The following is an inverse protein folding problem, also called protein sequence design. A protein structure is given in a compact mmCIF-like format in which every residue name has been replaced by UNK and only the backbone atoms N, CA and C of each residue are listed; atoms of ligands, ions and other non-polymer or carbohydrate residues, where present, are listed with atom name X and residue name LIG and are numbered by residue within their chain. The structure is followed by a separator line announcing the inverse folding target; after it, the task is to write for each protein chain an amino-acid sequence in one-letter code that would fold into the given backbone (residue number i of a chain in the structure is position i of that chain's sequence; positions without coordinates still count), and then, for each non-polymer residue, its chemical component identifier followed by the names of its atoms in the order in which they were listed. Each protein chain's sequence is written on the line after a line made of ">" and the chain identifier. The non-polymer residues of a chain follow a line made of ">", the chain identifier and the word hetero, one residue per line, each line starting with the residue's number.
data_IF_109920698223
#
_entry.id   IF_109920698223
#
_cell.length_a   1.000
_cell.length_b   1.000
_cell.length_c   1.000
_cell.angle_alpha   90.00
_cell.angle_beta   90.00
_cell.angle_gamma   90.00
#
_symmetry.space_group_name_H-M   'P 1'
#
loop_
_entity.id
_entity.type
_entity.pdbx_description
1 polymer ?
#
# COMPACT_ATOMS: atom_id res chain seq x y z
N UNK A 1 58.24 -46.16 18.37
CA UNK A 1 57.22 -46.51 18.70
C UNK A 1 57.87 -46.14 20.43
N UNK A 2 57.42 -45.40 21.42
CA UNK A 2 56.87 -44.09 21.53
C UNK A 2 56.56 -42.80 22.83
N UNK A 3 56.91 -42.12 23.34
CA UNK A 3 57.15 -40.95 21.91
C UNK A 3 57.29 -39.48 22.73
N UNK A 4 57.22 -38.42 22.02
CA UNK A 4 57.44 -37.19 22.46
C UNK A 4 56.11 -36.57 22.96
N UNK A 5 56.06 -36.70 24.79
CA UNK A 5 54.99 -35.46 24.86
C UNK A 5 55.17 -33.95 24.85
N UNK A 6 54.29 -33.21 24.14
CA UNK A 6 54.18 -32.26 23.75
C UNK A 6 53.10 -31.26 24.97
N UNK A 7 52.99 -30.79 25.74
CA UNK A 7 52.49 -29.70 26.84
C UNK A 7 52.49 -28.56 26.07
N UNK A 8 50.30 -28.77 25.64
CA UNK A 8 49.65 -27.46 25.36
C UNK A 8 49.40 -26.80 26.41
N UNK A 9 49.76 -25.16 26.26
CA UNK A 9 48.77 -24.46 27.14
C UNK A 9 47.73 -23.83 25.86
N UNK A 10 46.43 -24.46 26.76
CA UNK A 10 45.24 -23.86 25.80
C UNK A 10 44.73 -22.54 26.47
N UNK A 11 44.39 -21.45 25.64
CA UNK A 11 43.88 -20.41 26.12
C UNK A 11 42.79 -20.79 25.99
N UNK A 12 41.61 -20.12 27.31
CA UNK A 12 40.31 -20.00 27.40
C UNK A 12 39.75 -19.09 26.40
N UNK A 13 39.21 -19.54 25.51
CA UNK A 13 38.32 -18.22 25.20
C UNK A 13 36.86 -17.85 25.66
N UNK A 14 36.88 -16.94 26.17
CA UNK A 14 35.24 -16.78 26.95
C UNK A 14 34.24 -16.49 25.87
N UNK A 15 33.47 -17.36 25.65
CA UNK A 15 32.44 -16.79 24.84
C UNK A 15 30.95 -16.51 25.13
N UNK A 16 30.69 -15.13 25.39
CA UNK A 16 29.64 -14.14 25.92
C UNK A 16 28.25 -14.78 24.42
N UNK A 17 27.65 -15.11 25.27
CA UNK A 17 26.21 -15.35 24.41
C UNK A 17 25.30 -14.40 24.32
N UNK A 18 24.76 -13.42 23.78
CA UNK A 18 24.31 -12.12 23.35
C UNK A 18 23.02 -12.93 23.33
N UNK A 19 21.97 -12.85 24.31
CA UNK A 19 20.56 -13.66 24.56
C UNK A 19 19.90 -12.04 23.73
N UNK A 20 19.75 -12.02 22.33
CA UNK A 20 18.47 -10.93 21.61
C UNK A 20 16.96 -11.61 22.70
N UNK A 21 16.02 -10.83 23.22
CA UNK A 21 14.73 -10.77 22.94
C UNK A 21 14.00 -11.37 21.70
N UNK A 22 13.36 -12.33 22.14
CA UNK A 22 12.35 -13.06 21.06
C UNK A 22 11.58 -12.00 21.17
N UNK A 23 10.97 -10.97 20.26
CA UNK A 23 9.71 -9.85 20.20
C UNK A 23 8.85 -11.23 19.73
N UNK A 24 7.58 -10.88 20.74
CA UNK A 24 6.63 -11.53 20.36
C UNK A 24 5.49 -11.22 19.75
N UNK A 25 5.31 -11.23 18.37
CA UNK A 25 4.55 -10.51 17.63
C UNK A 25 3.33 -11.26 18.67
N UNK A 26 2.32 -9.56 18.50
CA UNK A 26 1.03 -10.22 18.57
C UNK A 26 0.20 -10.70 17.86
N UNK A 27 -0.66 -11.57 17.99
CA UNK A 27 -1.36 -11.88 16.32
C UNK A 27 -2.01 -10.84 15.83
N UNK A 28 -2.08 -10.61 14.51
CA UNK A 28 -2.91 -9.68 13.89
C UNK A 28 -4.60 -10.00 14.69
N UNK A 29 -5.31 -8.80 14.56
CA UNK A 29 -6.38 -9.04 15.28
C UNK A 29 -7.41 -9.06 14.32
N UNK A 30 -7.99 -10.34 13.97
CA UNK A 30 -9.24 -10.04 12.75
C UNK A 30 -10.32 -9.35 13.64
N UNK A 31 -11.02 -8.05 12.38
CA UNK A 31 -11.90 -7.41 12.72
C UNK A 31 -13.30 -7.64 12.77
N UNK A 32 -14.10 -6.67 13.33
CA UNK A 32 -15.64 -7.14 13.25
C UNK A 32 -16.41 -5.90 12.68
N UNK A 33 -16.59 -6.14 11.23
CA UNK A 33 -17.18 -5.63 10.23
C UNK A 33 -18.83 -5.77 10.50
N UNK A 34 -19.53 -4.09 11.00
CA UNK A 34 -20.48 -4.09 10.56
C UNK A 34 -21.37 -4.23 8.99
N UNK A 35 -22.25 -4.60 9.04
CA UNK A 35 -23.15 -4.65 7.89
C UNK A 35 -24.99 -4.56 8.24
N UNK A 36 -25.40 -3.96 7.85
CA UNK A 36 -27.22 -3.71 8.03
C UNK A 36 -28.09 -4.25 7.10
N UNK A 37 -29.21 -5.12 7.04
CA UNK A 37 -30.25 -5.52 6.47
C UNK A 37 -30.83 -4.37 6.33
N UNK A 38 -31.19 -3.53 5.52
CA UNK A 38 -31.61 -2.07 5.53
C UNK A 38 -33.70 -1.89 5.78
N UNK A 39 -33.68 -0.96 6.05
CA UNK A 39 -35.28 -0.62 6.24
C UNK A 39 -36.28 -0.75 4.90
N UNK A 40 -37.15 -1.57 5.51
CA UNK A 40 -37.60 -1.89 4.15
C UNK A 40 -37.25 -2.53 3.01
N UNK A 41 -35.99 -3.85 3.14
CA UNK A 41 -35.45 -4.51 2.51
C UNK A 41 -36.49 -5.13 1.57
N UNK A 42 -37.25 -5.98 1.93
CA UNK A 42 -38.04 -7.05 1.26
C UNK A 42 -38.51 -6.73 -0.41
N UNK A 43 -38.26 -5.16 -0.40
CA UNK A 43 -38.84 -4.80 -1.73
C UNK A 43 -37.60 -3.56 -2.35
N UNK A 44 -36.45 -4.37 -1.71
CA UNK A 44 -35.34 -3.61 -2.64
C UNK A 44 -34.28 -4.80 -3.26
N UNK A 45 -33.55 -4.48 -3.77
CA UNK A 45 -32.53 -5.51 -4.75
C UNK A 45 -30.92 -5.14 -4.15
N UNK A 46 -29.95 -4.66 -4.61
CA UNK A 46 -28.83 -4.27 -4.15
C UNK A 46 -29.02 -3.81 -2.58
N UNK A 47 -29.69 -2.02 -2.30
CA UNK A 47 -29.98 -2.01 -1.60
C UNK A 47 -30.61 -2.51 -0.07
N UNK A 48 -30.91 -3.61 0.09
CA UNK A 48 -31.48 -4.18 0.90
C UNK A 48 -30.77 -4.49 2.05
N UNK A 49 -29.10 -4.64 1.63
CA UNK A 49 -28.00 -5.20 2.43
C UNK A 49 -27.09 -3.36 2.49
N UNK A 50 -26.64 -3.03 3.37
CA UNK A 50 -25.44 -1.76 3.62
C UNK A 50 -24.28 -2.10 4.38
N UNK A 51 -23.22 -2.01 4.08
CA UNK A 51 -22.50 -1.38 2.23
C UNK A 51 -22.87 -3.08 1.55
N UNK A 52 -23.09 -2.53 0.74
CA UNK A 52 -23.14 -3.64 -0.94
C UNK A 52 -21.98 -2.64 -1.81
N UNK A 53 -21.36 -4.06 -2.47
CA UNK A 53 -20.49 -4.43 -1.56
C UNK A 53 -20.08 -4.00 -0.82
N UNK A 54 -19.50 -5.70 0.24
CA UNK A 54 -18.88 -4.88 1.49
C UNK A 54 -17.54 -5.42 1.53
N UNK A 55 -16.61 -4.98 1.64
CA UNK A 55 -14.99 -5.12 0.92
C UNK A 55 -14.39 -5.27 2.64
N UNK A 56 -13.67 -7.15 3.08
CA UNK A 56 -13.11 -7.07 3.92
C UNK A 56 -12.07 -8.25 3.37
N UNK A 57 -11.32 -8.50 4.29
CA UNK A 57 -10.15 -9.60 4.39
C UNK A 57 -10.24 -10.71 4.53
N UNK A 58 -9.49 -11.77 4.51
CA UNK A 58 -8.79 -13.00 4.84
C UNK A 58 -8.93 -12.68 6.59
N UNK A 59 -9.83 -13.76 7.16
CA UNK A 59 -9.24 -13.33 8.51
C UNK A 59 -10.79 -12.80 9.31
N UNK A 60 -11.34 -11.73 8.71
CA UNK A 60 -12.32 -10.80 8.85
C UNK A 60 -13.81 -11.44 9.49
N UNK A 61 -14.67 -10.55 9.96
CA UNK A 61 -15.88 -11.14 10.94
C UNK A 61 -16.72 -9.97 10.64
N UNK A 62 -17.59 -10.26 9.21
CA UNK A 62 -18.86 -9.41 9.10
C UNK A 62 -19.73 -9.98 10.44
N UNK A 63 -19.96 -8.82 10.60
CA UNK A 63 -22.12 -9.14 11.72
C UNK A 63 -23.02 -8.28 10.93
N UNK A 64 -23.90 -8.61 10.40
CA UNK A 64 -25.05 -8.25 10.00
C UNK A 64 -25.75 -8.15 10.71
N UNK A 65 -26.98 -7.05 11.07
CA UNK A 65 -27.54 -6.63 12.18
C UNK A 65 -28.86 -6.19 11.06
N UNK A 66 -29.89 -6.97 11.83
CA UNK A 66 -31.12 -6.30 10.55
C UNK A 66 -31.77 -5.55 11.61
N UNK A 67 -32.25 -3.92 10.81
CA UNK A 67 -32.07 -2.80 10.91
C UNK A 67 -33.79 -2.76 10.26
N UNK A 68 -34.17 -3.74 9.69
CA UNK A 68 -35.66 -3.39 9.23
C UNK A 68 -36.62 -4.23 10.45
N UNK A 69 -37.76 -3.65 10.06
CA UNK A 69 -39.37 -4.22 10.91
C UNK A 69 -39.37 -5.81 10.66
N UNK A 70 -39.20 -6.15 8.98
CA UNK A 70 -39.47 -7.90 8.62
C UNK A 70 -38.39 -8.48 8.98
N UNK A 71 -38.65 -10.14 9.69
CA UNK A 71 -37.59 -11.03 9.73
C UNK A 71 -37.12 -11.49 8.37
N UNK A 72 -35.34 -11.60 7.72
CA UNK A 72 -34.63 -11.74 7.38
C UNK A 72 -33.99 -12.75 7.49
N UNK A 73 -32.77 -13.43 6.11
CA UNK A 73 -31.66 -14.01 6.10
C UNK A 73 -30.42 -13.53 5.16
N UNK A 74 -29.17 -14.54 6.39
CA UNK A 74 -28.26 -13.67 5.27
C UNK A 74 -27.67 -15.28 4.93
N UNK A 75 -27.82 -15.89 3.55
CA UNK A 75 -27.63 -17.10 2.94
C UNK A 75 -26.69 -16.51 1.94
N UNK A 76 -25.83 -17.58 1.78
CA UNK A 76 -24.52 -17.60 0.82
C UNK A 76 -25.70 -17.68 -0.73
N UNK A 77 -24.46 -17.75 -1.71
CA UNK A 77 -25.01 -17.96 -3.03
C UNK A 77 -25.91 -16.77 -3.76
N UNK A 78 -26.23 -17.45 -5.24
CA UNK A 78 -26.90 -16.22 -5.95
C UNK A 78 -28.27 -16.55 -6.02
N UNK A 79 -28.65 -17.23 -5.52
CA UNK A 79 -30.36 -17.34 -5.02
C UNK A 79 -31.06 -18.85 -4.85
N UNK A 80 -31.98 -18.73 -4.56
CA UNK A 80 -32.80 -20.27 -3.96
C UNK A 80 -32.56 -20.96 -4.70
N UNK A 81 -32.24 -21.80 -6.29
CA UNK A 81 -31.71 -22.74 -6.60
C UNK A 81 -30.17 -22.59 -7.22
N UNK A 82 -29.82 -21.54 -6.24
CA UNK A 82 -28.47 -22.51 -6.32
C UNK A 82 -27.95 -23.57 -5.86
N UNK A 83 -26.64 -24.84 -6.46
CA UNK A 83 -26.77 -25.76 -6.01
C UNK A 83 -25.71 -25.72 -4.75
N UNK A 84 -25.23 -24.41 -4.33
CA UNK A 84 -24.10 -23.98 -3.50
C UNK A 84 -24.84 -23.07 -2.43
N UNK A 85 -25.95 -22.79 -2.41
CA UNK A 85 -26.90 -22.01 -1.51
C UNK A 85 -26.55 -21.99 0.07
N UNK A 86 -26.02 -21.06 0.86
CA UNK A 86 -26.26 -21.62 2.07
C UNK A 86 -24.76 -22.57 2.75
N UNK A 87 -23.76 -23.02 1.77
CA UNK A 87 -22.84 -24.06 1.84
C UNK A 87 -21.83 -23.13 2.62
N UNK A 88 -20.96 -21.59 2.32
CA UNK A 88 -20.42 -20.75 2.76
C UNK A 88 -21.02 -19.97 4.27
N UNK A 89 -22.04 -19.59 4.21
CA UNK A 89 -22.86 -19.32 4.94
C UNK A 89 -24.03 -19.00 5.10
N UNK A 90 -25.33 -19.87 6.58
CA UNK A 90 -26.59 -19.49 6.13
C UNK A 90 -26.97 -19.07 8.27
N UNK A 91 -27.51 -17.99 7.93
CA UNK A 91 -28.18 -17.53 9.32
C UNK A 91 -29.05 -17.96 9.50
N UNK A 92 -29.91 -18.79 8.89
CA UNK A 92 -31.23 -19.20 9.16
C UNK A 92 -31.41 -20.81 8.58
N UNK A 93 -30.56 -21.59 8.67
CA UNK A 93 -30.61 -22.96 8.29
C UNK A 93 -31.82 -23.81 8.37
N UNK A 94 -33.11 -24.26 7.33
CA UNK A 94 -34.25 -24.51 7.26
C UNK A 94 -35.02 -23.77 8.04
N UNK A 95 -34.55 -22.51 7.80
CA UNK A 95 -35.61 -21.01 8.22
C UNK A 95 -35.90 -21.48 9.89
N UNK A 96 -34.69 -21.52 10.55
CA UNK A 96 -34.11 -21.29 12.18
C UNK A 96 -33.52 -21.49 12.44
N UNK A 97 -33.13 -20.07 13.41
CA UNK A 97 -33.81 -19.10 13.38
C UNK A 97 -33.76 -18.36 12.56
N UNK A 98 -34.83 -17.68 12.24
CA UNK A 98 -34.54 -16.45 11.27
C UNK A 98 -33.85 -15.31 12.05
N UNK A 99 -33.31 -14.43 11.13
CA UNK A 99 -32.60 -12.97 11.80
C UNK A 99 -34.00 -12.10 11.83
N UNK A 100 -34.74 -11.90 13.22
CA UNK A 100 -35.82 -10.67 13.28
C UNK A 100 -35.32 -9.32 13.86
N UNK A 101 -36.18 -8.99 13.82
CA UNK A 101 -35.54 -6.82 13.99
C UNK A 101 -34.19 -7.05 14.97
N UNK A 102 -33.41 -6.35 14.90
CA UNK A 102 -32.54 -6.18 16.00
C UNK A 102 -31.23 -7.15 16.26
N UNK A 103 -32.08 -8.31 15.52
CA UNK A 103 -31.06 -9.83 15.42
C UNK A 103 -30.48 -9.63 14.43
N UNK A 104 -28.90 -10.25 15.09
CA UNK A 104 -27.46 -10.60 14.57
C UNK A 104 -27.38 -11.71 13.85
N UNK A 105 -26.30 -11.77 12.62
CA UNK A 105 -25.99 -13.17 12.43
C UNK A 105 -24.07 -12.79 12.04
N UNK A 106 -23.19 -13.33 12.36
CA UNK A 106 -21.71 -13.39 12.09
C UNK A 106 -20.97 -14.03 11.25
N UNK A 107 -20.18 -14.31 10.40
CA UNK A 107 -19.59 -15.22 9.66
C UNK A 107 -18.04 -14.39 9.75
N UNK A 108 -16.94 -15.40 10.09
CA UNK A 108 -15.62 -15.10 9.78
C UNK A 108 -15.37 -15.56 8.10
N UNK A 109 -14.45 -14.99 7.37
CA UNK A 109 -13.97 -15.06 6.08
C UNK A 109 -12.69 -15.64 5.95
N UNK A 110 -12.47 -17.03 5.70
CA UNK A 110 -11.47 -17.70 5.74
C UNK A 110 -10.55 -18.07 4.50
N UNK A 111 -11.57 -17.75 3.07
CA UNK A 111 -10.27 -17.59 2.13
C UNK A 111 -11.30 -16.70 1.41
N UNK A 112 -9.93 -16.08 0.13
CA UNK A 112 -10.11 -14.49 -0.46
C UNK A 112 -11.27 -15.44 -1.99
N UNK A 113 -11.91 -14.12 -2.16
CA UNK A 113 -12.69 -14.54 -2.86
C UNK A 113 -14.42 -13.54 -2.91
N UNK A 114 -15.24 -13.45 -4.04
CA UNK A 114 -16.41 -12.75 -4.20
C UNK A 114 -17.53 -14.24 -3.47
N UNK A 115 -17.87 -13.81 -2.73
CA UNK A 115 -19.15 -14.50 -2.03
C UNK A 115 -20.84 -13.68 -2.18
N UNK A 116 -21.39 -13.84 -3.21
CA UNK A 116 -22.86 -13.51 -3.32
C UNK A 116 -23.32 -14.01 -2.12
N UNK A 117 -24.40 -13.11 -1.97
CA UNK A 117 -25.82 -13.59 -0.91
C UNK A 117 -26.88 -13.30 -1.25
N UNK A 118 -27.95 -13.40 -0.22
CA UNK A 118 -29.30 -13.17 -0.58
C UNK A 118 -30.25 -13.83 0.65
N UNK A 119 -31.65 -12.78 0.47
CA UNK A 119 -32.43 -13.16 1.74
C UNK A 119 -33.16 -14.46 1.01
N UNK A 120 -33.19 -15.61 1.59
CA UNK A 120 -34.09 -16.61 1.51
C UNK A 120 -35.43 -16.59 1.05
N UNK A 121 -35.59 -15.59 2.24
CA UNK A 121 -37.49 -15.68 2.04
C UNK A 121 -37.98 -14.25 1.08
N UNK A 122 -37.00 -13.24 0.19
CA UNK A 122 -36.92 -12.20 -0.44
C UNK A 122 -35.88 -12.16 -1.57
N UNK A 123 -36.33 -13.16 -2.30
CA UNK A 123 -35.23 -13.61 -3.28
C UNK A 123 -34.58 -12.38 -4.31
N UNK A 124 -35.00 -11.38 -3.98
CA UNK A 124 -34.63 -10.35 -5.15
C UNK A 124 -33.68 -9.48 -3.96
N UNK A 125 -33.71 -9.25 -2.94
CA UNK A 125 -32.61 -8.88 -1.98
C UNK A 125 -31.01 -9.50 -2.25
N UNK A 126 -29.98 -9.01 -2.77
CA UNK A 126 -28.85 -9.32 -2.96
C UNK A 126 -27.89 -8.56 -2.26
N UNK A 127 -26.71 -9.21 -2.40
CA UNK A 127 -25.70 -8.61 -1.76
C UNK A 127 -24.07 -9.18 -1.91
N UNK A 128 -23.24 -8.56 -1.96
CA UNK A 128 -21.87 -9.49 -2.31
C UNK A 128 -21.00 -9.21 -1.20
N UNK A 129 -20.30 -10.35 -0.72
CA UNK A 129 -18.60 -10.10 0.21
C UNK A 129 -18.17 -10.15 -0.62
N UNK A 130 -16.81 -9.17 -0.63
CA UNK A 130 -15.72 -9.19 -1.64
C UNK A 130 -14.45 -9.48 -0.39
N UNK A 131 -13.82 -10.80 -0.40
CA UNK A 131 -12.54 -10.77 0.18
C UNK A 131 -11.44 -11.08 0.08
N UNK A 132 -10.46 -9.70 0.07
CA UNK A 132 -9.17 -9.80 -0.31
C UNK A 132 -8.19 -10.79 0.28
N UNK A 133 -7.08 -11.83 -0.08
CA UNK A 133 -6.42 -12.32 0.35
C UNK A 133 -5.32 -11.54 1.35
N UNK A 134 -5.13 -11.28 2.25
CA UNK A 134 -4.39 -10.36 3.36
C UNK A 134 -3.53 -9.44 2.93
N UNK A 135 -3.13 -8.09 2.48
CA UNK A 135 -2.97 -7.20 2.97
C UNK A 135 -4.35 -7.04 4.07
N UNK A 136 -4.42 -6.18 4.91
CA UNK A 136 -5.63 -6.12 5.70
C UNK A 136 -5.94 -4.91 6.26
N UNK A 137 -7.30 -4.39 5.28
CA UNK A 137 -7.96 -3.55 6.09
C UNK A 137 -9.38 -3.86 4.90
N UNK A 138 -10.08 -3.88 6.14
CA UNK A 138 -11.83 -4.38 5.30
C UNK A 138 -12.85 -3.57 6.44
N UNK A 139 -12.94 -2.68 7.24
CA UNK A 139 -13.44 -2.01 8.20
C UNK A 139 -14.15 -1.01 7.48
N UNK A 140 -15.16 -1.19 7.03
CA UNK A 140 -16.24 0.00 6.78
C UNK A 140 -15.99 1.40 6.74
N UNK A 141 -16.10 2.33 6.04
CA UNK A 141 -16.17 4.01 6.09
C UNK A 141 -15.26 4.72 6.46
N UNK A 142 -13.63 3.95 6.78
CA UNK A 142 -12.92 4.78 6.75
C UNK A 142 -12.81 5.85 5.88
N UNK A 143 -12.66 7.25 6.46
CA UNK A 143 -12.15 8.20 5.66
C UNK A 143 -11.57 8.44 4.54
N UNK A 144 -11.54 8.19 3.14
CA UNK A 144 -10.26 7.95 2.42
C UNK A 144 -9.54 9.54 2.50
N UNK A 145 -8.71 9.53 3.06
CA UNK A 145 -8.03 11.24 2.95
C UNK A 145 -7.53 11.79 1.80
N UNK A 146 -7.72 12.50 0.48
CA UNK A 146 -7.33 13.17 -0.55
C UNK A 146 -5.59 13.63 0.26
N UNK A 147 -4.87 13.06 -0.25
CA UNK A 147 -3.43 13.40 -0.18
C UNK A 147 -2.55 13.99 -1.51
N UNK A 148 -1.39 15.38 -1.23
CA UNK A 148 -1.23 15.29 -2.19
C UNK A 148 0.79 15.73 -1.94
N UNK A 149 1.49 14.89 -2.29
CA UNK A 149 2.91 15.11 -2.32
C UNK A 149 3.68 15.64 -3.08
N UNK A 150 5.10 16.21 -3.52
CA UNK A 150 5.38 16.82 -4.88
C UNK A 150 7.25 15.66 -4.08
N UNK A 151 7.46 14.99 -5.28
CA UNK A 151 8.82 14.59 -5.87
C UNK A 151 9.63 15.35 -6.80
N UNK A 152 10.85 15.81 -6.37
CA UNK A 152 11.66 16.83 -7.35
C UNK A 152 12.89 15.97 -7.12
N UNK A 153 13.08 16.37 -9.08
CA UNK A 153 14.20 15.84 -9.64
C UNK A 153 14.38 16.95 -10.30
N UNK A 154 15.82 16.89 -10.60
CA UNK A 154 16.76 18.25 -11.30
C UNK A 154 16.11 19.28 -11.40
N UNK A 155 15.26 19.87 -10.03
CA UNK A 155 14.55 21.05 -10.27
C UNK A 155 12.90 20.80 -10.64
N UNK A 156 13.07 19.84 -11.45
CA UNK A 156 11.79 19.68 -11.64
C UNK A 156 10.55 19.11 -10.63
N UNK A 157 9.44 19.60 -10.81
CA UNK A 157 8.68 18.87 -9.37
C UNK A 157 7.19 17.58 -10.21
N UNK A 158 7.16 16.79 -9.45
CA UNK A 158 6.46 16.08 -9.91
C UNK A 158 5.48 15.65 -8.63
N UNK A 159 3.64 15.94 -9.51
CA UNK A 159 2.51 16.17 -7.76
C UNK A 159 2.37 14.81 -8.46
N UNK A 160 2.72 13.69 -6.99
CA UNK A 160 1.95 12.69 -6.63
C UNK A 160 0.46 12.84 -5.67
N UNK A 161 -0.31 12.61 -5.95
CA UNK A 161 -1.66 12.36 -5.34
C UNK A 161 -2.43 11.11 -4.90
N UNK A 162 -3.02 10.64 -4.15
CA UNK A 162 -3.65 9.70 -3.43
C UNK A 162 -4.68 9.52 -2.78
N UNK A 163 -5.38 8.57 -2.55
CA UNK A 163 -6.19 9.13 -1.78
C UNK A 163 -5.63 7.26 -0.69
N UNK A 164 -6.21 7.30 0.35
CA UNK A 164 -6.34 5.90 1.63
C UNK A 164 -6.73 6.45 3.14
N UNK A 165 -6.24 5.39 3.79
CA UNK A 165 -6.30 5.14 5.22
C UNK A 165 -5.09 5.91 5.84
N UNK A 166 -3.55 5.40 4.77
CA UNK A 166 -2.58 6.59 5.20
C UNK A 166 -2.44 7.73 4.29
N UNK A 167 -1.50 8.41 4.79
CA UNK A 167 -1.43 9.63 4.26
C UNK A 167 0.17 9.60 3.56
N UNK A 168 0.81 9.95 2.47
CA UNK A 168 1.63 10.23 1.83
C UNK A 168 2.43 11.59 2.27
N UNK A 169 3.79 11.57 3.17
CA UNK A 169 3.89 12.94 3.91
C UNK A 169 5.26 13.23 2.70
N UNK A 170 5.73 12.41 2.28
CA UNK A 170 7.22 12.77 1.42
C UNK A 170 7.38 11.82 0.47
N UNK A 171 7.91 12.39 -0.77
CA UNK A 171 8.83 11.11 -1.84
C UNK A 171 10.23 11.51 -2.81
N UNK A 172 10.40 10.35 -3.13
CA UNK A 172 11.99 10.72 -2.86
C UNK A 172 12.11 9.76 -4.08
N UNK A 173 12.86 9.84 -5.45
CA UNK A 173 13.17 9.43 -6.51
C UNK A 173 14.43 8.90 -6.53
N UNK A 174 14.49 7.63 -6.79
CA UNK A 174 15.68 6.90 -6.97
C UNK A 174 15.98 6.84 -8.05
N UNK A 175 17.05 7.59 -9.08
CA UNK A 175 16.87 7.63 -10.66
C UNK A 175 16.89 6.22 -11.09
N UNK A 176 16.37 6.07 -12.17
CA UNK A 176 16.15 5.05 -13.15
C UNK A 176 16.18 3.34 -12.33
N UNK A 177 15.88 3.70 -10.53
CA UNK A 177 15.49 2.38 -9.75
C UNK A 177 13.90 2.42 -9.54
N UNK A 178 13.94 3.12 -8.73
CA UNK A 178 11.97 3.53 -7.87
C UNK A 178 12.57 4.75 -7.22
N UNK A 179 10.81 4.61 -6.84
CA UNK A 179 10.06 6.18 -5.79
C UNK A 179 9.92 5.32 -4.29
N UNK A 180 10.29 5.96 -3.54
CA UNK A 180 10.23 5.73 -2.17
C UNK A 180 9.16 6.76 -2.06
N UNK A 181 8.03 6.42 -1.32
CA UNK A 181 6.95 7.21 -0.57
C UNK A 181 6.88 6.89 0.66
N UNK A 182 6.87 8.07 1.98
CA UNK A 182 6.52 8.19 2.87
C UNK A 182 5.64 8.68 3.48
N UNK A 183 4.98 8.11 4.45
CA UNK A 183 3.29 7.56 4.80
C UNK A 183 3.49 7.81 6.49
N UNK A 184 2.49 8.66 7.03
CA UNK A 184 2.04 8.49 8.27
C UNK A 184 0.47 7.87 8.64
N UNK A 185 0.60 6.58 9.10
CA UNK A 185 -0.31 5.81 9.36
C UNK A 185 -0.31 4.79 8.69
N UNK A 186 -1.43 3.51 8.56
CA UNK A 186 -1.17 2.75 7.82
C UNK A 186 -2.68 2.37 6.88
N UNK A 187 -2.67 1.24 6.31
CA UNK A 187 -3.92 0.64 5.62
C UNK A 187 -4.09 0.98 4.41
N UNK A 188 -4.90 0.88 3.32
CA UNK A 188 -5.22 0.80 1.93
C UNK A 188 -4.82 2.39 1.52
N UNK A 189 -4.21 2.04 0.28
CA UNK A 189 -3.63 3.23 -0.30
C UNK A 189 -4.00 3.17 -2.19
N UNK A 190 -4.95 4.09 -2.72
CA UNK A 190 -4.50 4.43 -3.96
C UNK A 190 -3.87 5.45 -4.40
N UNK A 191 -2.87 5.48 -5.10
CA UNK A 191 -1.48 6.15 -5.59
C UNK A 191 -1.70 6.52 -6.67
N UNK A 192 -1.60 7.50 -7.25
CA UNK A 192 -1.87 8.19 -8.55
C UNK A 192 -0.65 8.91 -8.98
N UNK A 193 0.50 8.18 -9.82
CA UNK A 193 1.80 8.62 -10.31
C UNK A 193 1.61 8.97 -11.61
N UNK A 194 2.52 10.10 -12.02
CA UNK A 194 2.31 10.85 -13.61
C UNK A 194 3.60 10.31 -13.90
N UNK A 195 2.87 10.05 -15.28
CA UNK A 195 4.02 9.35 -16.46
C UNK A 195 5.18 9.65 -16.98
N UNK A 196 5.54 11.35 -16.77
CA UNK A 196 6.90 11.57 -16.70
C UNK A 196 7.66 11.88 -15.78
N UNK A 197 7.19 11.43 -14.81
CA UNK A 197 8.17 10.91 -13.60
C UNK A 197 8.48 9.27 -13.68
N UNK A 198 7.76 8.32 -13.69
CA UNK A 198 7.62 7.18 -13.65
C UNK A 198 6.66 6.11 -14.64
N UNK A 199 7.20 5.12 -15.15
CA UNK A 199 6.33 4.54 -16.41
C UNK A 199 6.97 2.97 -15.72
N UNK A 200 5.87 1.88 -16.19
CA UNK A 200 6.22 0.54 -16.55
C UNK A 200 6.96 0.19 -15.12
N UNK A 201 5.52 0.59 -13.81
CA UNK A 201 5.69 -0.22 -12.81
C UNK A 201 5.46 -1.61 -12.69
N UNK A 202 6.43 -1.93 -11.97
CA UNK A 202 6.67 -3.68 -11.78
C UNK A 202 6.32 -3.97 -10.26
N UNK A 203 6.80 -3.32 -9.32
CA UNK A 203 6.76 -4.20 -7.93
C UNK A 203 6.14 -2.79 -7.02
N UNK A 204 5.73 -3.21 -5.90
CA UNK A 204 5.60 -2.48 -4.47
C UNK A 204 6.01 -3.21 -3.33
N UNK A 205 6.57 -2.43 -2.51
CA UNK A 205 7.21 -3.25 -1.73
C UNK A 205 7.80 -4.82 -1.98
N UNK A 206 7.90 -4.54 -3.05
CA UNK A 206 9.05 -6.38 -3.35
C UNK A 206 7.59 -7.67 -3.91
N UNK A 207 6.13 -6.85 -4.10
CA UNK A 207 5.23 -7.64 -4.41
C UNK A 207 5.03 -7.25 -5.50
N UNK A 208 4.13 -7.69 -6.67
CA UNK A 208 3.63 -7.38 -8.30
C UNK A 208 2.97 -6.05 -7.66
N UNK A 209 2.72 -5.14 -8.82
CA UNK A 209 2.04 -3.82 -8.42
C UNK A 209 0.59 -4.02 -8.95
N UNK A 210 -0.28 -3.96 -8.43
CA UNK A 210 -2.13 -3.60 -8.55
C UNK A 210 -2.10 -2.32 -8.97
N UNK A 211 -2.19 -2.61 -10.59
CA UNK A 211 -2.84 -1.79 -11.61
C UNK A 211 -4.15 -1.05 -11.33
N UNK A 212 -4.64 -0.21 -10.84
CA UNK A 212 -6.24 0.34 -10.84
C UNK A 212 -6.64 1.02 -12.09
N UNK A 213 -5.56 2.30 -12.68
CA UNK A 213 -5.96 2.41 -13.71
C UNK A 213 -4.85 3.22 -14.21
N UNK A 214 -5.32 3.68 -15.84
CA UNK A 214 -4.18 3.99 -16.53
C UNK A 214 -4.31 5.25 -18.00
N UNK A 215 -3.95 5.81 -18.22
CA UNK A 215 -3.81 6.88 -19.46
C UNK A 215 -2.49 7.40 -19.86
N UNK A 216 -2.71 8.11 -20.72
CA UNK A 216 -0.92 8.74 -21.48
C UNK A 216 -0.54 9.68 -20.09
N UNK A 217 -0.71 10.02 -19.11
CA UNK A 217 -0.13 11.31 -18.38
C UNK A 217 -0.10 10.23 -16.79
N UNK A 218 -0.89 9.59 -16.23
CA UNK A 218 -0.59 9.32 -14.94
C UNK A 218 -0.85 7.55 -14.61
N UNK A 219 -0.56 6.77 -14.26
CA UNK A 219 -0.95 5.42 -14.02
C UNK A 219 -1.48 5.59 -12.44
N UNK A 220 -2.47 4.90 -11.67
CA UNK A 220 -3.01 4.46 -10.38
C UNK A 220 -2.51 3.33 -9.96
N UNK A 221 -2.31 3.33 -8.90
CA UNK A 221 -1.75 1.97 -8.31
C UNK A 221 -2.11 1.87 -7.00
N UNK A 222 -2.65 0.60 -6.57
CA UNK A 222 -3.45 0.40 -5.11
C UNK A 222 -2.61 -0.59 -4.24
N UNK A 223 -1.95 -0.08 -3.30
CA UNK A 223 -1.25 -1.38 -2.17
C UNK A 223 -1.97 -1.01 -0.78
N UNK A 224 -1.49 -1.46 0.06
CA UNK A 224 -1.53 -1.26 1.78
C UNK A 224 0.19 -0.97 1.94
N UNK A 225 -0.39 -0.03 3.38
CA UNK A 225 1.12 0.86 4.07
C UNK A 225 1.20 -0.63 5.36
N UNK A 226 2.03 -1.24 5.24
CA UNK A 226 1.97 -1.76 6.77
C UNK A 226 1.87 -1.05 8.28
N UNK A 227 1.82 -1.84 8.90
CA UNK A 227 1.81 -0.81 10.38
C UNK A 227 3.24 -1.38 11.00
N UNK A 228 3.78 -0.29 11.12
CA UNK A 228 4.98 0.12 11.60
C UNK A 228 5.81 0.59 10.24
N UNK A 229 5.56 0.04 9.19
CA UNK A 229 6.50 0.68 8.12
C UNK A 229 5.84 2.01 7.59
N UNK A 230 6.85 2.65 7.63
CA UNK A 230 6.44 4.17 7.14
C UNK A 230 6.84 5.07 6.00
N UNK A 231 7.64 3.63 5.24
CA UNK A 231 7.90 3.78 3.53
C UNK A 231 7.47 2.87 2.57
N UNK A 232 7.12 3.02 1.44
CA UNK A 232 6.77 2.25 0.80
C UNK A 232 7.75 2.70 -1.09
N UNK A 233 8.22 1.41 -0.94
CA UNK A 233 9.29 1.08 -2.45
C UNK A 233 8.49 0.86 -3.49
N UNK A 234 8.41 1.96 -4.56
CA UNK A 234 7.68 1.65 -6.13
C UNK A 234 8.69 1.53 -6.89
N UNK A 235 9.16 0.13 -7.73
CA UNK A 235 9.97 -0.62 -8.80
C UNK A 235 9.17 -0.03 -10.26
N UNK A 236 9.94 0.12 -11.56
CA UNK A 236 9.55 0.45 -12.43
C UNK A 236 10.71 0.68 -13.21
N UNK A 237 10.03 0.20 -14.80
CA UNK A 237 11.23 0.26 -15.69
C UNK A 237 11.82 1.20 -16.62
N UNK A 238 11.23 2.71 -16.05
CA UNK A 238 11.29 3.53 -15.82
C UNK A 238 11.17 4.87 -14.91
N UNK A 239 11.86 5.08 -14.26
CA UNK A 239 11.88 6.56 -13.38
C UNK A 239 13.35 7.75 -13.91
N UNK A 240 12.45 9.22 -13.78
CA UNK A 240 13.28 10.14 -13.86
C UNK A 240 15.04 9.80 -13.72
N UNK A 241 15.54 9.89 -14.91
CA UNK A 241 17.05 9.74 -14.87
C UNK A 241 17.92 11.48 -14.09
N UNK A 242 18.31 11.21 -13.02
CA UNK A 242 19.57 12.53 -12.75
C UNK A 242 20.04 12.57 -13.97
N UNK A 243 20.11 13.98 -15.00
CA UNK A 243 20.89 14.58 -15.51
C UNK A 243 22.40 15.19 -14.77
N UNK A 244 23.73 14.37 -15.16
CA UNK A 244 24.47 15.13 -14.44
C UNK A 244 24.55 16.74 -14.68
N UNK A 245 24.45 17.82 -14.15
CA UNK A 245 24.49 19.22 -13.95
C UNK A 245 26.24 19.19 -14.47
N UNK A 246 26.59 19.46 -15.91
CA UNK A 246 27.37 19.61 -16.38
C UNK A 246 27.78 21.02 -16.11
N UNK A 247 28.34 21.24 -14.73
CA UNK A 247 28.80 22.43 -14.27
C UNK A 247 28.70 23.68 -15.19
N UNK A 248 27.56 24.49 -15.70
CA UNK A 248 28.15 25.51 -16.24
C UNK A 248 29.07 26.56 -16.22
N UNK A 249 29.96 26.11 -15.34
CA UNK A 249 31.48 27.05 -15.69
C UNK A 249 31.87 27.02 -16.38
N UNK A 250 31.65 27.76 -17.75
CA UNK A 250 32.47 28.45 -18.79
C UNK A 250 32.23 29.46 -19.43
N UNK A 251 31.65 30.31 -18.58
CA UNK A 251 31.58 31.69 -18.76
C UNK A 251 31.42 31.95 -17.53
N UNK A 252 32.77 33.55 -17.04
CA UNK A 252 33.39 33.58 -18.33
C UNK A 252 35.02 33.39 -17.37
N UNK A 253 36.43 33.32 -17.59
CA UNK A 253 37.47 33.58 -17.10
C UNK A 253 38.29 33.37 -18.28
N UNK A 254 37.82 33.48 -19.59
CA UNK A 254 38.75 33.90 -20.79
C UNK A 254 38.73 35.39 -21.37
N UNK A 255 38.55 36.43 -20.15
CA UNK A 255 38.98 37.57 -20.68
C UNK A 255 41.05 37.78 -19.42
N UNK A 256 41.21 37.10 -18.61
CA UNK A 256 42.32 37.19 -18.14
C UNK A 256 43.59 36.65 -18.79
N UNK A 257 43.63 35.81 -19.45
CA UNK A 257 44.61 35.25 -20.23
C UNK A 257 45.51 35.87 -20.89
N UNK A 258 44.69 37.21 -21.77
CA UNK A 258 44.83 38.15 -23.04
C UNK A 258 45.19 39.23 -22.35
N UNK A 259 45.10 39.95 -21.43
CA UNK A 259 45.15 40.29 -20.00
C UNK A 259 46.81 40.60 -20.05
N UNK A 260 47.66 39.70 -19.11
CA UNK A 260 48.66 39.47 -18.60
C UNK A 260 49.62 39.51 -19.47
N UNK A 261 50.00 38.81 -21.16
CA UNK A 261 50.44 38.95 -22.46
C UNK A 261 50.71 40.34 -22.36
N UNK A 262 50.51 41.13 -22.22
CA UNK A 262 50.68 42.86 -22.31
C UNK A 262 51.00 43.62 -21.03
N UNK A 263 51.13 43.13 -20.34
CA UNK A 263 51.40 44.35 -19.17
C UNK A 263 52.97 43.81 -19.02
N UNK A 264 53.27 42.24 -18.89
CA UNK A 264 54.35 42.40 -18.67
C UNK A 264 55.99 42.45 -19.89
N UNK A 265 55.29 42.60 -20.17
CA UNK A 265 56.74 42.95 -21.75
C UNK A 265 57.46 44.19 -21.79
N UNK A 266 56.95 45.34 -22.13
CA UNK A 266 57.81 46.56 -22.46
C UNK A 266 57.84 47.81 -21.42
N UNK A 267 58.16 47.63 -19.75
CA UNK A 267 57.79 47.91 -18.57
C UNK A 267 59.34 48.09 -18.03
N UNK A 268 60.29 48.12 -18.42
CA UNK A 268 62.06 48.60 -18.65
C UNK A 268 62.68 48.65 -19.20
N UNK A 269 63.62 49.31 -19.58
CA UNK A 269 64.57 50.06 -20.23
C UNK A 269 64.98 51.39 -19.63
N UNK A 270 66.22 51.11 -18.71
CA UNK A 270 66.92 52.22 -18.53
C UNK A 270 68.13 52.21 -17.89
N UNK A 271 68.90 52.76 -18.73
CA UNK A 271 70.45 53.09 -18.60
C UNK A 271 71.68 52.49 -19.37
N UNK A 272 72.11 53.42 -20.24
CA UNK A 272 73.54 53.04 -21.26
C UNK A 272 73.54 54.72 -21.52
N UNK A 273 75.02 54.77 -20.56
CA UNK A 273 75.79 55.84 -21.20
C UNK A 273 76.54 55.58 -22.29
N UNK A 274 76.51 57.35 -23.30
CA UNK A 274 77.70 57.71 -24.11
C UNK A 274 77.33 59.34 -24.00
#
# INVERSE_FOLDING_TARGET
>A
MDSKIAVAVGLAAVLAAVLAPISTLAPAFAAEIAADVTTASSSKTTDAYSPNPLNINVGDTVTWTNRDSTAHTVTSGTGVNDPNKGKAFDSSPNFNPLLVPQGTFSHTFTEAGEFPYFCALHPNMVGTVVVSAGGGNGGNGGTTTPFSVTATADGTEYPITGTGAATATAATINPGQSVEIEFEGSGAVELTLPKNMIRDITMVNGEPATIVSQNDTSTTISFEVPEGESTVTIQAGFVVPEFPVIAAILAATIAGITGYTRFARNGTAFFGRA
#
